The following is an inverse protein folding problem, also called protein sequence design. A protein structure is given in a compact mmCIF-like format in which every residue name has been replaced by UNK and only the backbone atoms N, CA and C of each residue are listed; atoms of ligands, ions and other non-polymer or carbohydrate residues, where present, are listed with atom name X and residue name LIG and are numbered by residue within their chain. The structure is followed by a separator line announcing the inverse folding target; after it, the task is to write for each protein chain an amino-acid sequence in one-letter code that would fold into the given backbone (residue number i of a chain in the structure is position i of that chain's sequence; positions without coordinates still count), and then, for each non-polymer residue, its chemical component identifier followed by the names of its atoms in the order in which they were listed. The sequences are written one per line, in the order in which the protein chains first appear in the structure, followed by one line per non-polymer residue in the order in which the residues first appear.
data_IF_234456046593
#
_entry.id   IF_234456046593
#
_cell.length_a   1.000
_cell.length_b   1.000
_cell.length_c   1.000
_cell.angle_alpha   90.00
_cell.angle_beta   90.00
_cell.angle_gamma   90.00
#
_symmetry.space_group_name_H-M   'P 1'
#
loop_
_entity.id
_entity.type
_entity.pdbx_description
1 polymer ?
#
# COMPACT_ATOMS: atom_id res chain seq x y z
N UNK A 1 4.08 8.35 -3.16
CA UNK A 1 3.71 7.80 -3.90
C UNK A 1 4.27 5.96 -4.72
N UNK A 2 4.23 5.59 -4.52
CA UNK A 2 4.81 4.56 -5.18
C UNK A 2 4.24 4.15 -6.62
N UNK A 3 4.63 4.02 -7.85
CA UNK A 3 4.41 3.84 -8.88
C UNK A 3 3.52 2.85 -9.38
N UNK A 4 2.43 2.91 -10.14
CA UNK A 4 1.20 2.64 -9.95
C UNK A 4 0.22 2.47 -8.69
N UNK A 5 0.53 2.71 -7.97
CA UNK A 5 -0.56 2.55 -6.95
C UNK A 5 -1.77 3.53 -7.04
N UNK A 6 -1.25 4.74 -7.90
CA UNK A 6 -2.70 5.86 -8.26
C UNK A 6 -3.68 4.61 -8.90
N UNK A 7 -2.88 4.26 -9.83
CA UNK A 7 -3.59 3.88 -11.34
C UNK A 7 -4.48 2.25 -10.63
N UNK A 8 -3.58 1.89 -9.80
CA UNK A 8 -4.64 0.68 -9.28
C UNK A 8 -5.91 1.19 -8.58
N UNK A 9 -5.59 1.73 -7.57
CA UNK A 9 -6.63 2.67 -6.87
C UNK A 9 -7.80 3.42 -7.57
N UNK A 10 -7.78 4.07 -8.93
CA UNK A 10 -8.22 4.16 -9.43
C UNK A 10 -9.38 3.19 -10.16
N UNK A 11 -8.88 2.43 -10.93
CA UNK A 11 -9.16 1.15 -11.43
C UNK A 11 -10.27 0.45 -10.50
N UNK A 12 -9.86 0.43 -9.50
CA UNK A 12 -10.30 -0.44 -8.36
C UNK A 12 -11.72 0.50 -8.36
N UNK A 13 -11.45 1.84 -7.84
CA UNK A 13 -13.07 2.58 -7.32
C UNK A 13 -13.98 2.50 -8.31
N UNK A 14 -13.29 3.11 -10.19
CA UNK A 14 -14.40 2.77 -10.99
C UNK A 14 -15.01 1.46 -11.11
N UNK A 15 -14.54 0.34 -10.82
CA UNK A 15 -14.96 -1.12 -10.74
C UNK A 15 -16.14 -1.88 -9.77
N UNK A 16 -15.23 -0.65 -8.51
CA UNK A 16 -16.71 -0.65 -7.55
C UNK A 16 -17.54 -0.42 -8.14
N UNK A 17 -17.44 1.06 -8.32
CA UNK A 17 -18.86 1.76 -8.51
C UNK A 17 -19.76 0.92 -9.67
N UNK A 18 -18.77 0.97 -10.76
CA UNK A 18 -19.72 0.16 -12.10
C UNK A 18 -20.43 -0.92 -11.79
N UNK A 19 -19.81 -1.56 -10.49
CA UNK A 19 -20.18 -3.18 -10.36
C UNK A 19 -21.24 -2.85 -9.20
N UNK A 20 -21.40 -1.87 -8.69
CA UNK A 20 -22.00 -1.71 -7.25
C UNK A 20 -21.71 -2.53 -6.05
N UNK A 21 -20.61 -3.05 -6.07
CA UNK A 21 -19.71 -3.78 -5.11
C UNK A 21 -20.52 -3.20 -4.11
N UNK A 22 -20.57 -4.21 -2.67
CA UNK A 22 -20.24 -4.19 -1.30
C UNK A 22 -19.07 -4.02 -0.86
N UNK A 23 -18.24 -3.46 -1.04
CA UNK A 23 -17.02 -3.33 0.09
C UNK A 23 -16.43 -1.97 0.08
N UNK A 24 -15.05 -2.03 0.58
CA UNK A 24 -14.83 -0.94 0.98
C UNK A 24 -14.68 0.04 -0.55
N UNK A 25 -15.76 1.18 -0.82
CA UNK A 25 -15.03 1.88 -1.91
C UNK A 25 -13.98 2.77 -2.11
N UNK A 26 -12.86 2.70 -0.69
CA UNK A 26 -12.35 3.85 -1.23
C UNK A 26 -10.83 2.62 -1.59
N UNK A 27 -10.78 1.53 -1.13
CA UNK A 27 -9.21 0.77 -1.40
C UNK A 27 -8.30 1.04 -0.95
N UNK A 28 -7.67 1.93 0.33
CA UNK A 28 -6.60 2.66 0.39
C UNK A 28 -6.27 1.83 1.08
N UNK A 29 -6.39 0.53 1.86
CA UNK A 29 -6.36 -0.26 3.30
C UNK A 29 -5.47 -2.06 2.48
N UNK A 30 -6.72 -2.76 1.95
CA UNK A 30 -6.04 -4.01 1.75
C UNK A 30 -5.77 -3.68 0.07
N UNK A 31 -6.67 -3.24 -0.87
CA UNK A 31 -6.26 -3.70 -2.23
C UNK A 31 -4.96 -3.09 -3.05
N UNK A 32 -4.24 -2.38 -2.41
CA UNK A 32 -2.53 -2.27 -2.80
C UNK A 32 -1.44 -3.67 -2.36
N UNK A 33 -2.17 -3.99 -1.04
CA UNK A 33 -1.36 -5.53 -0.24
C UNK A 33 -1.76 -6.30 -1.06
N UNK A 34 -3.46 -6.58 -1.58
CA UNK A 34 -3.66 -8.08 -2.44
C UNK A 34 -3.14 -8.07 -3.70
N UNK A 35 -3.12 -6.91 -4.32
CA UNK A 35 -2.56 -6.82 -5.19
C UNK A 35 -0.79 -7.31 -5.53
N UNK A 36 0.31 -6.54 -4.43
CA UNK A 36 1.13 -6.71 -4.56
C UNK A 36 1.54 -7.89 -3.71
N UNK A 37 1.17 -8.71 -3.43
CA UNK A 37 1.39 -10.49 -2.93
C UNK A 37 0.76 -10.84 -4.68
N UNK A 38 0.05 -10.96 -5.39
CA UNK A 38 -0.48 -11.46 -6.61
C UNK A 38 1.01 -11.22 -7.74
N UNK A 39 0.91 -10.01 -7.49
CA UNK A 39 2.18 -8.98 -7.82
C UNK A 39 3.75 -9.55 -8.23
N UNK A 40 4.18 -9.53 -7.00
CA UNK A 40 5.37 -10.56 -6.33
C UNK A 40 5.52 -12.44 -6.71
N UNK A 41 4.46 -12.64 -6.54
CA UNK A 41 4.42 -13.98 -7.11
C UNK A 41 4.04 -14.11 -8.37
N UNK A 42 3.43 -13.21 -9.17
CA UNK A 42 3.74 -13.29 -10.79
C UNK A 42 5.53 -13.07 -11.21
N UNK A 43 5.99 -12.25 -10.66
CA UNK A 43 7.30 -11.83 -10.78
C UNK A 43 8.29 -13.18 -10.72
N UNK A 44 7.63 -13.99 -9.16
CA UNK A 44 8.36 -15.11 -8.80
C UNK A 44 8.47 -15.84 -10.16
N UNK A 45 6.99 -16.62 -9.99
CA UNK A 45 6.99 -17.19 -11.02
C UNK A 45 7.45 -17.36 -12.91
N UNK A 46 6.86 -15.88 -13.20
CA UNK A 46 7.54 -16.00 -14.34
C UNK A 46 9.44 -15.80 -14.42
N UNK A 47 10.19 -15.55 -13.45
CA UNK A 47 11.52 -15.87 -13.40
C UNK A 47 11.84 -17.29 -13.01
N UNK A 48 11.27 -17.95 -12.62
CA UNK A 48 11.52 -19.58 -12.48
C UNK A 48 11.72 -20.38 -13.06
N UNK A 49 9.90 -20.20 -14.04
CA UNK A 49 9.70 -20.49 -14.93
C UNK A 49 8.39 -21.67 -14.47
N UNK A 50 8.27 -22.06 -13.64
CA UNK A 50 7.69 -22.97 -13.04
C UNK A 50 6.68 -22.40 -11.97
N UNK A 51 5.32 -23.36 -11.89
CA UNK A 51 4.49 -23.08 -10.80
C UNK A 51 4.49 -24.24 -9.68
N UNK A 52 5.27 -25.28 -9.92
CA UNK A 52 5.13 -26.21 -9.08
C UNK A 52 6.59 -26.23 -8.28
N UNK A 53 7.48 -26.04 -8.55
CA UNK A 53 8.79 -26.31 -7.79
C UNK A 53 8.97 -25.21 -6.94
N UNK A 54 8.25 -25.21 -6.13
CA UNK A 54 7.92 -24.19 -4.89
C UNK A 54 9.60 -24.56 -4.17
N UNK A 55 10.70 -25.21 -4.30
CA UNK A 55 11.79 -24.44 -3.53
C UNK A 55 12.44 -23.61 -4.28
N UNK A 56 12.39 -23.68 -5.56
CA UNK A 56 12.83 -23.24 -6.49
C UNK A 56 12.33 -21.12 -6.16
N UNK A 57 10.84 -21.46 -6.10
CA UNK A 57 10.14 -19.90 -5.72
C UNK A 57 10.24 -19.48 -4.50
N UNK A 58 10.67 -20.53 -3.42
CA UNK A 58 10.92 -19.96 -1.84
C UNK A 58 12.39 -19.31 -2.18
N UNK A 59 13.33 -20.16 -2.83
CA UNK A 59 14.45 -20.09 -3.33
C UNK A 59 14.93 -18.30 -3.52
N UNK A 60 13.81 -18.00 -4.58
CA UNK A 60 13.71 -16.77 -5.48
C UNK A 60 13.43 -15.80 -4.87
N UNK A 61 11.76 -16.18 -4.13
CA UNK A 61 11.43 -15.09 -2.98
C UNK A 61 12.26 -14.50 -2.07
N UNK A 62 13.51 -15.63 -1.20
CA UNK A 62 14.02 -15.14 -0.71
C UNK A 62 15.26 -14.23 -1.10
N UNK A 63 16.10 -14.42 -1.83
CA UNK A 63 17.29 -14.25 -2.61
C UNK A 63 16.73 -12.53 -3.37
N UNK A 64 15.49 -11.89 -3.85
CA UNK A 64 15.02 -11.33 -4.89
C UNK A 64 14.62 -9.86 -3.99
N UNK A 65 15.18 -9.14 -4.52
CA UNK A 65 14.29 -7.80 -4.72
C UNK A 65 13.14 -7.54 -5.16
N UNK A 66 11.78 -7.40 -5.21
CA UNK A 66 10.84 -6.55 -6.02
C UNK A 66 10.40 -5.75 -5.69
N UNK A 67 10.00 -5.09 -7.08
CA UNK A 67 9.08 -3.45 -6.67
C UNK A 67 7.78 -3.87 -7.24
N UNK A 68 6.80 -3.30 -6.75
CA UNK A 68 5.53 -3.56 -6.91
C UNK A 68 4.85 -1.90 -6.32
N UNK A 69 3.14 -2.11 -6.50
CA UNK A 69 2.77 -0.83 -5.87
C UNK A 69 2.96 -0.32 -4.63
N UNK A 70 2.98 -1.55 -3.49
CA UNK A 70 3.45 -1.14 -2.40
C UNK A 70 4.93 -0.08 -1.79
N UNK A 71 5.88 -0.59 -2.96
CA UNK A 71 7.12 -0.01 -3.41
C UNK A 71 8.31 -1.34 -3.21
N UNK A 72 9.30 -1.32 -2.67
CA UNK A 72 10.58 -2.13 -2.67
C UNK A 72 9.33 -3.10 -1.51
N UNK A 73 10.06 -4.54 -2.12
CA UNK A 73 9.42 -5.72 -1.51
C UNK A 73 10.79 -6.82 -1.25
N UNK A 74 11.22 -6.83 0.02
CA UNK A 74 12.62 -7.73 0.08
C UNK A 74 12.01 -8.78 1.13
N UNK A 75 12.58 -10.19 1.26
CA UNK A 75 11.85 -11.19 2.45
C UNK A 75 13.21 -11.45 3.04
N UNK A 76 12.96 -11.62 4.23
CA UNK A 76 14.02 -11.91 5.20
C UNK A 76 13.94 -13.31 5.44
N UNK A 77 15.01 -13.85 6.66
CA UNK A 77 15.54 -15.30 6.95
C UNK A 77 14.19 -16.02 6.95
N UNK A 78 13.31 -15.05 8.02
CA UNK A 78 12.01 -15.92 8.10
C UNK A 78 10.62 -15.38 7.41
N UNK A 79 10.84 -15.08 5.93
CA UNK A 79 9.63 -14.42 5.11
C UNK A 79 9.01 -13.44 5.72
N UNK A 80 9.75 -12.63 6.53
CA UNK A 80 9.18 -11.00 6.91
C UNK A 80 9.84 -10.47 5.73
N UNK A 81 8.75 -9.39 5.99
CA UNK A 81 9.46 -7.72 4.98
C UNK A 81 10.48 -6.90 5.38
N UNK A 82 11.66 -7.30 5.10
CA UNK A 82 12.90 -6.37 6.08
C UNK A 82 12.85 -4.84 5.99
N UNK A 83 11.98 -4.39 5.20
CA UNK A 83 11.97 -2.77 4.78
C UNK A 83 10.60 -2.54 5.37
N UNK A 84 9.99 -3.29 5.99
CA UNK A 84 8.11 -2.65 6.43
C UNK A 84 8.37 -1.59 7.12
N UNK A 85 7.93 -0.38 6.69
CA UNK A 85 7.23 1.03 7.15
C UNK A 85 5.96 1.02 7.51
N UNK A 86 5.80 0.60 9.14
CA UNK A 86 4.61 1.52 9.38
C UNK A 86 4.51 2.61 9.72
N UNK A 87 3.33 3.42 8.48
CA UNK A 87 3.32 4.73 8.81
C UNK A 87 2.29 5.10 9.59
N UNK A 88 2.52 6.26 10.62
CA UNK A 88 1.94 6.98 11.33
C UNK A 88 1.48 7.98 10.75
N UNK A 89 0.61 8.52 10.86
CA UNK A 89 -0.66 9.55 10.18
C UNK A 89 -1.61 10.31 11.11
N UNK A 90 -1.75 11.73 10.81
CA UNK A 90 -3.12 12.29 11.54
C UNK A 90 -3.67 13.08 10.15
N UNK A 91 -4.71 13.15 10.56
CA UNK A 91 -5.92 13.48 9.38
C UNK A 91 -5.86 15.27 10.22
N UNK A 92 -5.31 16.32 9.72
CA UNK A 92 -5.86 17.25 10.08
C UNK A 92 -6.41 18.63 9.12
N UNK A 93 -7.39 19.48 9.93
CA UNK A 93 -8.36 20.73 9.11
C UNK A 93 -9.49 19.80 8.32
N UNK A 94 -10.01 19.03 8.95
CA UNK A 94 -11.35 17.50 8.19
C UNK A 94 -12.31 18.67 8.75
N UNK A 95 -13.19 19.10 7.70
CA UNK A 95 -14.50 19.24 8.24
C UNK A 95 -15.84 18.80 7.88
N UNK A 96 -16.34 18.82 8.57
CA UNK A 96 -17.61 17.71 8.29
C UNK A 96 -17.65 16.43 7.80
N UNK A 97 -18.62 15.80 7.25
CA UNK A 97 -18.53 14.30 6.95
C UNK A 97 -17.96 13.87 5.49
N UNK A 98 -17.65 14.92 4.83
CA UNK A 98 -17.28 14.93 3.37
C UNK A 98 -15.62 13.81 3.25
N UNK A 99 -16.25 12.93 2.61
CA UNK A 99 -14.95 11.52 2.82
C UNK A 99 -14.10 12.38 1.69
N UNK A 100 -13.89 12.85 0.55
CA UNK A 100 -13.58 12.90 -0.40
C UNK A 100 -12.20 14.59 0.17
N UNK A 101 -12.27 14.84 1.00
CA UNK A 101 -11.51 15.82 2.09
C UNK A 101 -10.24 14.85 2.38
N UNK A 102 -10.08 13.15 2.69
CA UNK A 102 -9.42 12.49 3.07
C UNK A 102 -8.16 12.28 2.24
N UNK A 103 -8.42 12.63 0.86
CA UNK A 103 -7.44 12.33 -0.55
C UNK A 103 -6.50 13.28 -0.51
N UNK A 104 -7.62 14.98 -0.65
CA UNK A 104 -6.76 16.02 -0.41
C UNK A 104 -5.77 16.46 -0.22
N UNK A 105 -4.72 16.80 -0.76
CA UNK A 105 -3.29 17.10 -0.82
C UNK A 105 -3.36 17.96 0.45
N UNK A 106 -2.44 17.61 1.78
CA UNK A 106 -2.13 18.58 2.89
C UNK A 106 -3.39 18.17 4.21
N UNK A 107 -4.42 17.65 4.28
CA UNK A 107 -5.16 16.85 5.03
C UNK A 107 -4.39 15.69 5.71
N UNK A 108 -3.91 14.54 5.48
CA UNK A 108 -2.91 13.43 5.68
C UNK A 108 -1.01 14.41 5.92
N UNK A 109 -1.18 14.24 7.04
CA UNK A 109 0.25 14.49 8.00
C UNK A 109 1.02 13.20 8.35
N UNK A 110 2.10 13.30 7.79
CA UNK A 110 2.76 11.74 8.04
C UNK A 110 3.46 12.29 9.50
N UNK A 111 3.35 11.40 10.60
CA UNK A 111 4.03 11.84 11.55
C UNK A 111 5.75 10.86 12.20
N UNK A 112 5.15 10.09 11.66
CA UNK A 112 5.99 8.75 12.34
C UNK A 112 6.50 8.24 10.39
N UNK A 113 7.75 7.47 9.91
CA UNK A 113 9.01 7.91 10.32
C UNK A 113 9.26 9.09 10.14
N UNK A 114 10.23 10.04 10.80
CA UNK A 114 10.70 11.51 10.86
C UNK A 114 11.37 11.47 9.19
N UNK A 115 11.71 10.70 8.43
CA UNK A 115 12.76 11.04 7.53
C UNK A 115 11.87 11.30 6.47
N UNK A 116 10.32 10.76 6.71
CA UNK A 116 9.36 11.30 5.82
C UNK A 116 8.28 12.00 6.73
N UNK A 117 8.30 12.48 7.66
CA UNK A 117 7.35 13.42 8.55
C UNK A 117 7.23 14.59 7.31
N UNK A 118 5.57 14.99 7.57
CA UNK A 118 4.93 15.92 6.45
C UNK A 118 4.72 17.34 7.31
N UNK A 119 4.17 16.63 8.94
CA UNK A 119 3.62 17.73 9.57
C UNK A 119 4.41 17.14 11.22
N UNK A 120 3.64 18.60 12.36
CA UNK A 120 3.74 18.34 13.58
C UNK A 120 2.27 17.42 14.21
N UNK A 121 2.43 16.96 14.98
CA UNK A 121 1.06 16.28 15.77
C UNK A 121 0.20 17.58 16.76
N UNK A 122 -1.01 17.77 16.15
CA UNK A 122 -1.95 18.76 16.60
C UNK A 122 -2.79 18.07 17.94
N UNK A 123 -2.97 18.62 19.45
CA UNK A 123 -4.01 18.25 19.85
C UNK A 123 -5.68 18.17 19.30
N UNK A 124 -6.29 17.10 19.66
CA UNK A 124 -7.33 16.78 19.58
C UNK A 124 -8.49 18.21 19.36
N UNK A 125 -7.95 19.26 19.82
CA UNK A 125 -9.01 20.15 19.98
C UNK A 125 -8.51 21.16 19.07
N UNK A 126 -7.28 21.06 18.56
CA UNK A 126 -6.68 21.78 17.31
C UNK A 126 -7.00 20.92 16.06
N UNK A 127 -7.49 20.15 15.73
CA UNK A 127 -7.44 19.37 14.80
C UNK A 127 -9.18 19.54 14.07
N UNK A 128 -9.95 20.87 14.58
CA UNK A 128 -11.42 20.69 13.94
C UNK A 128 -11.16 22.40 13.23
#
# INVERSE_FOLDING_TARGET
IYPGAKNLIDRYQAKVKAENLKTDALGYYLVPWAYAYLDVLGQTVNAVGSIDDHEALADYLHKTEFTSVVGKVKFGEFGEWTESRTIVVQYQNIKNNDIEQFSRAGTRKIMFPLDIKTGDVKPYNDLR
#
